data_IF_729853614093
#
_entry.id   IF_729853614093
#
_cell.length_a   1.000
_cell.length_b   1.000
_cell.length_c   1.000
_cell.angle_alpha   90.00
_cell.angle_beta   90.00
_cell.angle_gamma   90.00
#
_symmetry.space_group_name_H-M   'P 1'
#
loop_
_entity.id
_entity.type
_entity.pdbx_description
1 polymer ?
#
# COMPACT_ATOMS: atom_id res chain seq x y z
N UNK A 1 8.35 1.43 -13.91
CA UNK A 1 6.91 2.15 -14.34
C UNK A 1 6.64 3.44 -13.00
N UNK A 2 5.81 4.09 -12.76
CA UNK A 2 5.28 4.95 -11.89
C UNK A 2 4.08 5.12 -12.14
N UNK A 3 3.07 4.94 -11.06
CA UNK A 3 1.93 4.95 -11.25
C UNK A 3 1.09 5.79 -10.00
N UNK A 4 -0.21 6.63 -10.01
CA UNK A 4 -0.61 7.54 -9.39
C UNK A 4 -1.80 7.11 -8.81
N UNK A 5 -2.45 7.00 -7.82
CA UNK A 5 -3.56 6.38 -7.47
C UNK A 5 -4.02 7.62 -6.10
N UNK A 6 -5.42 7.45 -6.58
CA UNK A 6 -6.15 8.71 -5.64
C UNK A 6 -7.72 7.69 -5.41
N UNK A 7 -8.08 8.08 -4.22
CA UNK A 7 -9.90 7.33 -3.62
C UNK A 7 -10.00 8.89 -3.22
N UNK A 8 -11.74 8.97 -2.14
CA UNK A 8 -11.84 9.41 -1.57
C UNK A 8 -12.82 9.14 -0.17
N UNK A 9 -12.04 7.74 -0.21
CA UNK A 9 -12.14 7.50 1.16
C UNK A 9 -11.59 8.52 2.39
N UNK A 10 -12.07 7.83 3.68
CA UNK A 10 -11.17 8.30 5.04
C UNK A 10 -9.90 8.22 4.74
N UNK A 11 -8.59 9.42 5.35
CA UNK A 11 -7.79 9.10 5.73
C UNK A 11 -7.47 8.27 6.11
N UNK A 12 -6.21 7.98 5.62
CA UNK A 12 -5.54 6.11 5.66
C UNK A 12 -4.20 6.37 5.63
N UNK A 13 -3.40 6.08 6.35
CA UNK A 13 -1.74 6.14 5.90
C UNK A 13 -1.64 4.81 6.20
N UNK A 14 -1.38 4.41 4.58
CA UNK A 14 -0.91 2.84 4.55
C UNK A 14 0.71 2.78 4.50
N UNK A 15 1.35 4.16 4.94
CA UNK A 15 2.84 3.46 5.29
C UNK A 15 2.95 2.83 6.69
N UNK A 16 2.10 3.34 7.40
CA UNK A 16 2.09 3.55 8.93
C UNK A 16 1.89 1.64 9.33
N UNK A 17 1.00 1.04 8.76
CA UNK A 17 0.80 -0.16 9.08
C UNK A 17 1.60 -1.53 8.90
N UNK A 18 1.12 -2.20 9.73
CA UNK A 18 1.76 -3.15 10.32
C UNK A 18 1.97 -4.36 8.93
N UNK A 19 2.72 -4.94 8.50
CA UNK A 19 2.91 -5.93 8.14
C UNK A 19 2.12 -7.54 8.15
N UNK A 20 1.10 -8.10 7.73
CA UNK A 20 0.62 -9.39 7.89
C UNK A 20 1.51 -10.35 7.58
N UNK A 21 1.83 -11.65 8.93
CA UNK A 21 2.16 -12.27 8.37
C UNK A 21 1.53 -13.38 7.44
N UNK A 22 2.60 -13.48 6.44
CA UNK A 22 1.66 -14.84 5.17
C UNK A 22 2.37 -15.97 5.32
N UNK A 23 2.80 -16.62 6.33
CA UNK A 23 3.22 -18.07 7.05
C UNK A 23 2.15 -18.66 7.50
N UNK A 24 1.09 -17.84 8.10
CA UNK A 24 0.01 -18.36 9.17
C UNK A 24 -0.81 -18.57 8.34
N UNK A 25 -1.80 -20.22 8.62
CA UNK A 25 -2.94 -20.69 8.27
C UNK A 25 -3.91 -19.40 8.07
N UNK A 26 -4.66 -19.62 6.73
CA UNK A 26 -5.40 -18.48 5.99
C UNK A 26 -6.86 -18.11 6.95
N UNK A 27 -7.31 -19.50 7.71
CA UNK A 27 -8.15 -19.26 8.49
C UNK A 27 -7.63 -18.25 10.06
N UNK A 28 -6.24 -18.39 9.90
CA UNK A 28 -5.73 -17.34 11.10
C UNK A 28 -5.58 -15.92 10.92
N UNK A 29 -5.46 -15.74 9.40
CA UNK A 29 -4.97 -14.35 8.96
C UNK A 29 -6.41 -12.97 9.41
N UNK A 30 -5.69 -12.41 9.84
CA UNK A 30 -6.18 -10.83 9.85
C UNK A 30 -7.27 -10.28 8.61
N UNK A 31 -8.27 -10.01 8.00
CA UNK A 31 -8.80 -9.58 7.12
C UNK A 31 -7.78 -8.41 6.80
N UNK A 32 -7.52 -8.34 5.14
CA UNK A 32 -6.66 -6.94 4.67
C UNK A 32 -5.65 -7.21 5.07
N UNK A 33 -4.48 -5.76 5.15
CA UNK A 33 -3.16 -5.80 4.89
C UNK A 33 -2.09 -6.57 4.12
N UNK A 34 -2.53 -7.30 3.26
CA UNK A 34 -1.78 -8.18 2.12
C UNK A 34 -1.94 -7.41 0.73
N UNK A 35 -2.46 -6.13 0.90
CA UNK A 35 -2.13 -5.61 -0.66
C UNK A 35 -0.91 -4.55 -0.16
N UNK A 36 -0.95 -4.79 0.74
CA UNK A 36 0.10 -3.60 1.30
C UNK A 36 1.82 -4.25 1.17
N UNK A 37 1.52 -5.56 1.76
CA UNK A 37 2.61 -6.30 1.46
C UNK A 37 2.70 -7.07 -0.39
N UNK A 38 2.06 -6.92 -1.11
CA UNK A 38 1.95 -6.70 -2.18
C UNK A 38 2.85 -5.33 -2.86
N UNK A 39 2.71 -4.10 -2.24
CA UNK A 39 2.98 -3.16 -2.98
C UNK A 39 4.88 -2.94 -2.44
N UNK A 40 4.81 -3.37 -0.83
CA UNK A 40 6.31 -2.91 -0.15
C UNK A 40 7.45 -4.39 -1.09
N UNK A 41 6.99 -5.27 -1.24
CA UNK A 41 7.51 -6.20 -2.03
C UNK A 41 8.08 -6.28 -3.62
N UNK A 42 7.05 -5.82 -4.23
CA UNK A 42 7.09 -5.70 -5.83
C UNK A 42 7.38 -3.89 -6.11
N UNK A 43 7.81 -3.04 -5.30
CA UNK A 43 8.00 -1.69 -5.57
C UNK A 43 8.77 -0.87 -4.89
N UNK A 44 9.62 -0.62 -5.68
CA UNK A 44 10.95 -0.01 -4.91
C UNK A 44 10.45 1.41 -3.89
N UNK A 45 9.73 2.15 -4.44
CA UNK A 45 8.72 3.23 -3.50
C UNK A 45 7.59 3.21 -3.69
N UNK A 46 7.34 3.53 -2.24
CA UNK A 46 5.64 3.44 -1.98
C UNK A 46 5.31 5.23 -1.50
N UNK A 47 4.93 5.96 -1.70
CA UNK A 47 4.25 7.05 -0.68
C UNK A 47 3.20 7.57 -0.95
N UNK A 48 2.40 8.24 0.31
CA UNK A 48 1.35 8.53 0.51
C UNK A 48 1.12 10.02 0.59
N UNK A 49 0.40 10.97 1.01
CA UNK A 49 -0.15 12.04 1.07
C UNK A 49 -1.95 11.93 1.26
N UNK A 50 -2.45 12.70 2.38
CA UNK A 50 -3.70 12.98 2.74
C UNK A 50 -4.17 13.96 1.56
N UNK A 51 -5.33 14.65 0.91
CA UNK A 51 -5.82 15.02 -0.06
C UNK A 51 -6.58 15.92 0.94
N UNK A 52 -6.31 17.52 0.30
CA UNK A 52 -7.33 18.54 0.82
C UNK A 52 -8.49 18.51 0.31
N UNK A 53 -9.81 18.51 1.66
CA UNK A 53 -11.04 17.64 1.11
C UNK A 53 -11.40 16.37 1.51
N UNK A 54 -10.27 15.39 2.04
CA UNK A 54 -10.40 14.43 2.28
C UNK A 54 -10.12 13.16 1.22
N UNK A 55 -9.69 12.08 1.46
CA UNK A 55 -9.53 10.94 0.64
C UNK A 55 -7.74 10.96 0.54
N UNK A 56 -7.32 9.49 -0.02
CA UNK A 56 -5.77 9.68 -0.22
C UNK A 56 -5.22 9.41 -1.65
N UNK A 57 -4.00 9.72 -1.58
CA UNK A 57 -3.11 9.70 -2.79
C UNK A 57 -1.84 8.90 -2.30
N UNK A 58 -1.61 7.98 -3.36
CA UNK A 58 -0.43 7.27 -3.10
C UNK A 58 0.48 7.39 -4.52
N UNK A 59 1.68 6.76 -4.80
CA UNK A 59 2.80 6.84 -5.67
C UNK A 59 3.70 5.69 -5.55
N UNK A 60 3.80 4.98 -6.91
CA UNK A 60 4.25 3.75 -6.83
C UNK A 60 5.29 4.03 -7.63
N UNK A 61 6.80 3.45 -7.12
CA UNK A 61 7.77 3.55 -8.04
C UNK A 61 8.00 1.88 -8.52
N UNK A 62 7.98 1.52 -9.84
CA UNK A 62 9.19 0.39 -10.01
C UNK A 62 10.35 0.81 -11.06
N UNK A 63 11.34 0.57 -10.78
CA UNK A 63 12.68 0.75 -11.71
C UNK A 63 12.38 -0.86 -12.36
N UNK A 64 12.67 -0.28 -13.68
CA UNK A 64 13.43 -1.67 -14.68
C UNK A 64 14.89 -2.00 -14.41
N UNK A 65 15.07 -3.16 -13.82
CA UNK A 65 16.99 -3.37 -13.91
C UNK A 65 16.54 -3.96 -15.53
N UNK A 66 17.67 -3.29 -16.14
CA UNK A 66 18.24 -4.26 -17.41
C UNK A 66 18.88 -5.31 -16.60
#
# INVERSE_FOLDING_TARGET
VIAHLRDAAPAFDPTCMPEPDPRRPLEMRAPGGFGLLLVRRLTDTFTYRPRSGGGNEITVLKRHTM
#
